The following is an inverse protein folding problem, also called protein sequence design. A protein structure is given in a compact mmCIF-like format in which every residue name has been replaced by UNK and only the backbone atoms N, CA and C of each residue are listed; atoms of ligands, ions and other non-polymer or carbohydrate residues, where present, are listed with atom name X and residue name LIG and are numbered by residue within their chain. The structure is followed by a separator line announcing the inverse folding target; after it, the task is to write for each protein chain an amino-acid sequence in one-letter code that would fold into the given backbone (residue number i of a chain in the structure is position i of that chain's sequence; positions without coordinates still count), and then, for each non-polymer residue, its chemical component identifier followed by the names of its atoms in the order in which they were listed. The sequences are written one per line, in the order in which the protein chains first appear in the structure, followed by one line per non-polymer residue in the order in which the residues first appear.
data_IF_309920003483
#
_entry.id   IF_309920003483
#
_cell.length_a   1.000
_cell.length_b   1.000
_cell.length_c   1.000
_cell.angle_alpha   90.00
_cell.angle_beta   90.00
_cell.angle_gamma   90.00
#
_symmetry.space_group_name_H-M   'P 1'
#
loop_
_entity.id
_entity.type
_entity.pdbx_description
1 polymer ?
#
# COMPACT_ATOMS: atom_id res chain seq x y z
N UNK A 1 -3.69 -14.59 -0.72
CA UNK A 1 -3.73 -13.97 -2.26
C UNK A 1 -2.98 -12.61 -2.14
N UNK A 2 -2.74 -11.83 -1.49
CA UNK A 2 -2.58 -10.46 -1.49
C UNK A 2 -0.53 -10.86 -1.15
N UNK A 3 -0.64 -11.91 -0.63
CA UNK A 3 1.03 -12.28 -0.20
C UNK A 3 1.63 -12.96 -1.80
N UNK A 4 0.95 -13.88 -2.22
CA UNK A 4 0.65 -15.02 -3.31
C UNK A 4 0.99 -14.20 -4.67
N UNK A 5 0.09 -12.95 -4.28
CA UNK A 5 0.55 -11.63 -5.49
C UNK A 5 1.39 -10.80 -5.72
N UNK A 6 2.26 -10.23 -4.24
CA UNK A 6 3.58 -9.82 -4.04
C UNK A 6 4.35 -10.44 -4.41
N UNK A 7 4.54 -11.89 -4.38
CA UNK A 7 5.44 -12.66 -4.47
C UNK A 7 5.61 -12.98 -6.06
N UNK A 8 4.45 -12.50 -7.17
CA UNK A 8 4.20 -12.61 -8.64
C UNK A 8 4.69 -11.54 -9.35
N UNK A 9 4.38 -9.92 -8.53
CA UNK A 9 5.01 -8.84 -8.75
C UNK A 9 6.26 -8.39 -8.48
N UNK A 10 7.20 -8.96 -7.62
CA UNK A 10 8.63 -9.00 -6.72
C UNK A 10 9.26 -10.74 -7.18
N UNK A 11 8.79 -10.67 -8.36
CA UNK A 11 9.36 -12.45 -8.68
C UNK A 11 11.21 -12.38 -8.19
N UNK A 12 12.02 -13.00 -7.28
CA UNK A 12 13.00 -13.10 -7.35
C UNK A 12 13.60 -11.88 -6.34
N UNK A 13 12.79 -11.15 -5.52
CA UNK A 13 13.52 -10.37 -5.00
C UNK A 13 12.60 -10.16 -3.27
N UNK A 14 13.77 -9.61 -2.72
CA UNK A 14 12.68 -10.03 -1.11
C UNK A 14 11.80 -9.56 -0.96
N UNK A 15 11.40 -8.43 -1.72
CA UNK A 15 9.58 -7.52 -1.57
C UNK A 15 8.86 -8.92 -1.83
N UNK A 16 8.76 -9.93 -3.01
CA UNK A 16 7.93 -10.88 -2.47
C UNK A 16 8.26 -12.26 -2.21
N UNK A 17 8.91 -11.91 -1.05
CA UNK A 17 8.98 -13.52 -0.01
C UNK A 17 7.80 -12.69 0.84
N UNK A 18 7.36 -14.02 1.30
CA UNK A 18 6.59 -13.89 2.39
C UNK A 18 6.77 -13.47 3.73
N UNK A 19 6.52 -12.50 4.50
CA UNK A 19 6.78 -12.12 5.29
C UNK A 19 6.62 -13.28 6.67
N UNK A 20 5.87 -14.06 6.87
CA UNK A 20 6.13 -15.05 7.94
C UNK A 20 7.05 -16.29 7.58
N UNK A 21 7.52 -16.13 6.64
CA UNK A 21 8.42 -17.26 6.11
C UNK A 21 7.70 -18.84 5.56
N UNK A 22 8.40 -19.62 6.09
CA UNK A 22 7.85 -20.67 6.05
C UNK A 22 7.80 -22.03 6.93
N UNK A 23 7.18 -23.03 7.56
CA UNK A 23 7.08 -23.73 8.75
C UNK A 23 8.95 -24.65 8.41
N UNK A 24 9.08 -24.52 7.39
CA UNK A 24 10.61 -25.12 7.34
C UNK A 24 12.00 -24.00 7.33
N UNK A 25 11.48 -22.65 7.41
CA UNK A 25 12.91 -21.36 7.74
C UNK A 25 12.19 -21.45 9.09
N UNK A 26 11.15 -21.10 9.32
CA UNK A 26 11.33 -20.55 11.03
C UNK A 26 11.41 -21.45 11.51
N UNK A 27 11.27 -22.86 11.77
CA UNK A 27 12.10 -24.03 12.52
C UNK A 27 13.23 -24.00 12.49
N UNK A 28 13.67 -23.37 11.75
CA UNK A 28 15.36 -23.24 11.85
C UNK A 28 15.95 -22.02 12.23
N UNK A 29 15.27 -21.30 12.85
CA UNK A 29 15.76 -19.73 13.86
C UNK A 29 16.21 -20.03 14.67
N UNK A 30 17.71 -19.52 15.00
CA UNK A 30 17.62 -20.20 16.48
C UNK A 30 18.29 -18.44 17.05
N UNK A 31 18.07 -18.79 18.10
CA UNK A 31 18.84 -17.35 19.02
C UNK A 31 19.86 -16.65 18.87
N UNK A 32 20.97 -17.45 17.99
CA UNK A 32 22.24 -16.67 17.36
C UNK A 32 21.79 -16.03 16.12
N UNK A 33 20.64 -16.93 15.37
CA UNK A 33 20.21 -15.84 14.13
C UNK A 33 19.64 -14.64 14.32
N UNK A 34 18.64 -14.47 15.40
CA UNK A 34 18.28 -13.03 15.97
C UNK A 34 19.13 -12.43 16.53
N UNK A 35 20.34 -12.62 17.40
CA UNK A 35 21.50 -11.97 17.83
C UNK A 35 22.04 -11.57 16.60
N UNK A 36 22.51 -11.88 15.48
CA UNK A 36 22.63 -11.90 14.49
C UNK A 36 21.80 -10.50 13.54
N UNK A 37 20.96 -10.60 13.47
CA UNK A 37 19.95 -10.03 12.58
C UNK A 37 20.05 -8.96 13.54
N UNK A 38 19.81 -8.58 14.81
CA UNK A 38 19.65 -7.57 15.30
C UNK A 38 20.71 -6.48 15.64
N UNK A 39 21.89 -7.49 15.55
CA UNK A 39 23.58 -6.70 15.71
C UNK A 39 23.38 -5.96 14.05
N UNK A 40 22.91 -6.49 13.06
CA UNK A 40 23.10 -6.12 11.74
C UNK A 40 22.14 -5.01 11.44
N UNK A 41 21.30 -4.96 11.95
CA UNK A 41 19.91 -4.36 11.51
C UNK A 41 19.42 -3.36 12.39
N UNK A 42 19.24 -3.39 13.27
CA UNK A 42 18.96 -2.55 14.83
C UNK A 42 20.31 -0.93 14.71
N UNK A 43 20.08 -0.51 13.89
CA UNK A 43 20.91 0.64 13.94
C UNK A 43 20.09 2.48 15.04
N UNK A 44 20.87 2.70 14.98
CA UNK A 44 20.33 4.42 15.44
C UNK A 44 19.64 4.96 14.71
N UNK A 45 20.10 4.95 12.97
CA UNK A 45 19.21 5.43 12.11
C UNK A 45 17.70 4.93 11.77
N UNK A 46 18.14 3.72 11.91
CA UNK A 46 16.66 2.88 11.80
C UNK A 46 15.42 2.71 12.68
N UNK A 47 16.03 3.66 13.96
CA UNK A 47 14.96 3.56 15.26
C UNK A 47 14.21 4.82 15.51
N UNK A 48 12.57 4.53 15.59
CA UNK A 48 12.62 6.08 16.09
C UNK A 48 11.77 5.76 17.39
N UNK A 49 11.96 6.99 18.54
CA UNK A 49 11.05 6.58 19.26
C UNK A 49 10.30 7.82 19.68
N UNK A 50 8.48 7.30 19.45
CA UNK A 50 7.57 7.80 19.67
C UNK A 50 6.42 7.82 20.79
N UNK A 51 6.52 8.90 21.72
CA UNK A 51 5.64 8.61 23.38
C UNK A 51 4.40 9.58 22.62
N UNK A 52 3.43 9.65 23.51
CA UNK A 52 1.88 10.05 23.35
C UNK A 52 1.45 9.92 25.14
N UNK A 53 1.14 10.99 25.31
CA UNK A 53 1.06 10.75 26.77
C UNK A 53 0.80 12.19 27.54
N UNK A 54 0.78 12.13 29.10
CA UNK A 54 1.56 12.85 30.16
C UNK A 54 2.81 12.82 30.75
N UNK A 55 3.78 12.94 29.45
CA UNK A 55 5.07 12.61 29.78
C UNK A 55 5.35 14.15 30.06
N UNK A 56 7.26 13.81 31.12
CA UNK A 56 7.51 14.96 30.90
C UNK A 56 8.95 14.44 29.88
N UNK A 57 9.20 15.60 28.89
CA UNK A 57 10.23 15.14 28.09
C UNK A 57 11.50 15.95 28.24
N UNK A 58 12.14 16.09 29.14
CA UNK A 58 13.46 16.08 29.98
C UNK A 58 13.49 14.63 30.35
N UNK A 59 12.22 13.89 31.46
CA UNK A 59 12.30 12.46 32.15
C UNK A 59 12.53 11.73 30.44
N UNK A 60 11.90 11.56 29.31
CA UNK A 60 11.23 10.81 27.99
C UNK A 60 13.25 10.81 27.90
N UNK A 61 13.73 12.21 27.21
CA UNK A 61 15.55 12.34 26.83
C UNK A 61 16.71 11.47 27.88
N UNK A 62 16.41 11.77 29.03
CA UNK A 62 16.99 11.47 30.32
C UNK A 62 17.14 9.39 30.10
N UNK A 63 15.72 9.19 30.14
CA UNK A 63 15.66 7.68 29.48
C UNK A 63 16.22 6.95 28.39
N UNK A 64 15.94 7.75 27.47
CA UNK A 64 16.67 7.47 25.96
C UNK A 64 17.72 7.75 25.97
N UNK A 65 18.55 8.30 26.86
CA UNK A 65 20.07 8.37 26.82
C UNK A 65 20.35 7.07 27.39
N UNK A 66 19.60 6.66 28.83
CA UNK A 66 20.09 5.37 29.11
C UNK A 66 20.07 4.05 29.05
N UNK A 67 19.13 3.71 27.90
CA UNK A 67 18.64 3.07 27.26
C UNK A 67 19.16 2.63 26.26
N UNK A 68 19.32 3.80 24.47
CA UNK A 68 19.41 3.84 23.78
C UNK A 68 20.80 4.32 23.26
N UNK A 69 21.78 4.87 24.23
CA UNK A 69 22.91 5.40 23.73
C UNK A 69 23.50 4.62 23.59
N UNK A 70 23.55 3.20 23.90
CA UNK A 70 24.44 2.02 22.98
C UNK A 70 24.15 1.45 22.02
N UNK A 71 23.18 1.56 21.41
CA UNK A 71 22.63 1.52 19.78
C UNK A 71 23.67 1.88 18.78
N UNK A 72 24.41 0.76 18.16
CA UNK A 72 25.53 0.97 16.85
C UNK A 72 25.17 2.00 16.53
N UNK A 73 25.62 3.16 15.51
CA UNK A 73 25.66 3.59 14.47
C UNK A 73 25.75 2.88 13.78
N UNK A 74 25.03 3.36 12.05
CA UNK A 74 25.39 2.39 10.72
C UNK A 74 26.78 2.91 10.44
N UNK A 75 27.51 1.85 9.92
CA UNK A 75 28.63 2.15 9.26
C UNK A 75 28.46 1.72 7.47
N UNK A 76 28.43 3.17 6.93
CA UNK A 76 28.03 2.83 5.45
C UNK A 76 26.85 2.90 5.08
N UNK A 77 26.36 3.41 3.73
CA UNK A 77 25.08 3.73 3.64
C UNK A 77 24.12 2.15 3.21
N UNK A 78 22.97 2.51 3.26
CA UNK A 78 21.75 1.27 3.10
C UNK A 78 21.70 1.04 1.84
N UNK A 79 21.99 -0.12 0.85
CA UNK A 79 22.35 -0.66 -0.46
C UNK A 79 20.81 -1.14 -0.48
N UNK A 80 20.05 -0.65 -1.32
CA UNK A 80 18.47 -0.79 -1.71
C UNK A 80 18.94 -2.01 -2.85
N UNK A 81 18.74 -3.34 -2.99
CA UNK A 81 18.35 -4.10 -4.20
C UNK A 81 17.42 -3.81 -4.82
N UNK A 82 17.45 -3.18 -6.30
CA UNK A 82 16.06 -2.90 -6.83
C UNK A 82 15.80 -4.11 -7.47
N UNK A 83 14.03 -4.27 -7.51
CA UNK A 83 13.49 -5.36 -7.92
C UNK A 83 14.19 -5.65 -9.41
N UNK A 84 14.12 -6.95 -10.19
CA UNK A 84 14.18 -6.60 -11.66
C UNK A 84 12.72 -6.19 -12.41
N UNK A 85 13.42 -6.08 -13.54
CA UNK A 85 12.69 -5.38 -14.71
C UNK A 85 10.75 -6.40 -14.28
N UNK A 86 9.82 -5.26 -14.36
CA UNK A 86 8.86 -6.20 -14.28
C UNK A 86 8.25 -6.23 -15.30
N UNK A 87 7.73 -7.44 -15.47
CA UNK A 87 6.72 -8.10 -16.50
C UNK A 87 5.27 -8.64 -16.25
N UNK A 88 4.33 -8.71 -16.86
CA UNK A 88 2.82 -9.21 -16.57
C UNK A 88 3.15 -10.05 -16.60
N UNK A 89 2.45 -11.19 -15.58
CA UNK A 89 2.26 -12.25 -15.11
C UNK A 89 0.53 -12.85 -14.73
N UNK A 90 -0.32 -13.62 -15.49
CA UNK A 90 -1.69 -14.22 -15.36
C UNK A 90 -1.49 -15.35 -14.24
N UNK A 91 -1.85 -15.77 -13.65
CA UNK A 91 -1.68 -17.11 -12.44
C UNK A 91 -3.46 -17.30 -12.80
N UNK A 92 -3.70 -18.66 -11.86
CA UNK A 92 -5.49 -19.21 -11.82
C UNK A 92 -4.49 -20.60 -10.59
N UNK A 93 -4.48 -20.32 -9.74
CA UNK A 93 -4.58 -21.45 -8.84
C UNK A 93 -6.08 -22.07 -8.50
N UNK A 94 -6.28 -23.22 -8.65
CA UNK A 94 -6.84 -24.19 -7.35
C UNK A 94 -6.87 -24.31 -6.12
N UNK A 95 -8.14 -23.11 -5.19
CA UNK A 95 -7.93 -23.62 -3.80
C UNK A 95 -9.11 -23.93 -3.16
N UNK A 96 -9.12 -25.11 -2.01
CA UNK A 96 -10.26 -25.06 -1.20
C UNK A 96 -10.79 -23.75 -0.47
N UNK A 97 -11.78 -23.25 -0.95
CA UNK A 97 -12.40 -22.31 -0.89
C UNK A 97 -13.91 -22.33 -1.53
N UNK A 98 -15.09 -21.86 -0.74
CA UNK A 98 -16.63 -21.41 -1.69
C UNK A 98 -16.46 -20.38 -2.46
N UNK A 99 -15.83 -19.28 -2.48
CA UNK A 99 -15.78 -18.15 -3.15
C UNK A 99 -14.19 -18.06 -4.50
N UNK A 100 -14.32 -17.65 -5.08
CA UNK A 100 -13.35 -17.11 -6.12
C UNK A 100 -12.62 -15.23 -5.86
N UNK A 101 -11.66 -15.75 -5.67
CA UNK A 101 -10.84 -14.62 -4.83
C UNK A 101 -10.19 -13.96 -6.43
N UNK A 102 -9.72 -12.79 -6.97
CA UNK A 102 -8.88 -12.16 -7.51
C UNK A 102 -8.07 -10.71 -6.86
N UNK A 103 -6.80 -11.09 -7.69
CA UNK A 103 -6.19 -9.73 -7.63
C UNK A 103 -5.33 -9.19 -8.73
N UNK A 104 -5.67 -7.97 -9.33
CA UNK A 104 -5.09 -7.27 -10.48
C UNK A 104 -4.50 -6.38 -10.02
N UNK A 105 -3.12 -6.01 -10.32
CA UNK A 105 -2.29 -4.90 -10.02
C UNK A 105 -1.35 -4.75 -10.49
N UNK A 106 -0.40 -3.85 -10.46
CA UNK A 106 1.22 -3.37 -11.03
C UNK A 106 2.03 -2.92 -10.26
N UNK A 107 3.25 -2.92 -10.39
CA UNK A 107 4.39 -2.20 -9.36
C UNK A 107 3.66 -0.67 -9.95
N UNK A 108 4.17 0.36 -8.90
CA UNK A 108 3.69 1.79 -8.94
C UNK A 108 4.50 2.52 -8.11
N UNK A 109 4.80 3.54 -7.64
CA UNK A 109 5.05 4.66 -7.50
C UNK A 109 5.95 4.48 -5.73
N UNK A 110 7.53 4.78 -5.75
CA UNK A 110 8.01 4.74 -4.70
C UNK A 110 7.50 5.90 -3.79
N UNK A 111 8.04 5.70 -2.09
CA UNK A 111 7.40 6.62 -1.56
C UNK A 111 7.88 7.87 -1.37
N UNK A 112 8.87 8.29 -2.21
CA UNK A 112 9.60 9.66 -2.87
C UNK A 112 9.43 10.06 -3.53
N UNK A 113 8.28 9.00 -4.95
CA UNK A 113 8.11 9.96 -5.75
C UNK A 113 7.10 11.28 -5.70
N UNK A 114 6.82 12.18 -6.55
CA UNK A 114 6.13 13.15 -6.42
C UNK A 114 4.76 13.15 -6.35
N UNK A 115 4.65 12.13 -7.67
CA UNK A 115 2.76 11.74 -7.57
C UNK A 115 2.46 10.84 -6.69
N UNK A 116 3.03 10.70 -5.10
CA UNK A 116 2.68 9.70 -4.25
C UNK A 116 1.51 10.20 -4.45
N UNK A 117 0.97 11.25 -3.91
CA UNK A 117 -0.39 11.63 -3.31
C UNK A 117 -1.30 11.42 -3.98
N UNK A 118 -1.41 11.64 -5.37
CA UNK A 118 -1.88 11.70 -6.61
C UNK A 118 -2.29 9.87 -6.44
N UNK A 119 -1.80 9.42 -6.40
CA UNK A 119 -1.97 8.21 -6.30
C UNK A 119 -2.71 7.59 -5.20
N UNK A 120 -2.28 7.94 -4.32
CA UNK A 120 -2.76 7.73 -3.03
C UNK A 120 -4.74 8.03 -3.00
N UNK A 121 -4.62 9.04 -3.25
CA UNK A 121 -6.26 9.98 -3.90
C UNK A 121 -7.23 9.08 -5.37
N UNK A 122 -5.67 8.26 -5.94
CA UNK A 122 -6.49 7.46 -7.36
C UNK A 122 -7.27 6.11 -6.65
N UNK A 123 -6.52 5.70 -5.96
CA UNK A 123 -6.25 4.77 -5.08
C UNK A 123 -7.54 4.45 -4.18
N UNK A 124 -7.95 5.64 -3.55
CA UNK A 124 -8.78 5.83 -2.29
C UNK A 124 -10.21 6.26 -3.26
N UNK A 125 -10.22 6.69 -4.64
CA UNK A 125 -11.33 6.90 -4.91
C UNK A 125 -11.86 5.67 -6.24
N UNK A 126 -10.92 5.31 -6.48
CA UNK A 126 -11.01 3.91 -7.37
C UNK A 126 -12.13 2.45 -6.01
N UNK A 127 -11.04 2.55 -4.95
CA UNK A 127 -11.57 1.26 -4.12
C UNK A 127 -11.25 1.32 -2.55
N UNK A 128 -11.24 2.93 -2.40
CA UNK A 128 -10.63 2.87 -1.12
C UNK A 128 -12.07 2.85 0.00
N UNK A 129 -11.56 3.00 1.30
CA UNK A 129 -12.55 2.51 2.66
C UNK A 129 -14.30 3.35 2.17
N UNK A 130 -15.15 2.76 2.77
CA UNK A 130 -17.13 3.59 2.05
C UNK A 130 -17.21 2.88 1.18
N UNK A 131 -18.37 2.73 1.21
CA UNK A 131 -19.48 2.08 -0.40
C UNK A 131 -19.35 3.21 -1.54
N UNK A 132 -19.11 4.29 -1.41
CA UNK A 132 -19.17 5.47 -2.51
C UNK A 132 -17.78 5.45 -2.86
N UNK A 133 -16.94 4.27 -3.08
CA UNK A 133 -16.07 4.25 -3.90
C UNK A 133 -16.12 4.15 -5.45
N UNK A 134 -15.47 4.18 -6.38
CA UNK A 134 -16.21 3.91 -7.80
C UNK A 134 -16.43 2.36 -8.09
N UNK A 135 -15.16 1.43 -7.76
CA UNK A 135 -15.19 0.22 -8.13
C UNK A 135 -16.84 -0.40 -7.06
N UNK A 136 -17.35 -0.10 -5.83
CA UNK A 136 -18.01 -0.36 -4.60
C UNK A 136 -19.38 -0.22 -5.86
N UNK A 137 -19.47 1.35 -5.80
CA UNK A 137 -20.88 1.87 -6.82
C UNK A 137 -21.21 0.92 -7.87
N UNK A 138 -20.36 1.19 -9.17
CA UNK A 138 -20.34 0.75 -10.40
C UNK A 138 -20.57 -0.72 -10.82
N UNK A 139 -19.65 -1.84 -9.49
CA UNK A 139 -19.58 -3.10 -9.73
C UNK A 139 -20.37 -4.09 -8.54
N UNK A 140 -20.38 -3.84 -7.11
CA UNK A 140 -21.10 -4.11 -6.32
C UNK A 140 -22.59 -3.67 -5.88
N UNK A 141 -22.85 -2.35 -5.68
CA UNK A 141 -24.00 -1.87 -5.33
C UNK A 141 -25.02 -1.85 -6.93
N UNK A 142 -24.43 -1.27 -8.00
CA UNK A 142 -25.54 -1.42 -9.10
C UNK A 142 -25.97 -2.42 -9.68
N UNK A 143 -24.78 -3.78 -9.49
CA UNK A 143 -24.79 -4.82 -10.36
C UNK A 143 -25.00 -6.28 -9.96
N UNK A 144 -24.32 -5.61 -8.16
CA UNK A 144 -24.57 -7.31 -7.51
C UNK A 144 -23.50 -7.95 -8.17
N UNK A 145 -21.71 -7.75 -8.43
CA UNK A 145 -21.68 -8.85 -9.40
C UNK A 145 -20.43 -9.38 -7.86
N UNK A 146 -20.05 -8.63 -6.98
CA UNK A 146 -18.89 -8.97 -5.96
C UNK A 146 -19.70 -9.05 -4.91
N UNK A 147 -19.50 -9.59 -3.62
CA UNK A 147 -19.80 -8.91 -2.40
C UNK A 147 -18.59 -8.05 -1.82
N UNK A 148 -17.05 -8.29 -2.23
CA UNK A 148 -16.17 -7.34 -1.68
C UNK A 148 -15.39 -7.19 -2.97
N UNK A 149 -14.88 -5.49 -3.00
CA UNK A 149 -13.70 -4.99 -4.12
C UNK A 149 -13.59 -4.11 -3.42
N UNK A 150 -11.50 -3.94 -3.43
CA UNK A 150 -10.86 -2.43 -3.02
C UNK A 150 -9.94 -2.29 -4.24
N UNK A 151 -9.14 -1.60 -3.58
CA UNK A 151 -8.38 -0.94 -4.45
C UNK A 151 -7.41 -0.61 -3.34
N UNK A 152 -6.07 -0.86 -3.60
CA UNK A 152 -5.12 -0.58 -2.54
C UNK A 152 -3.90 -0.18 -3.01
N UNK A 153 -3.15 1.32 -2.72
CA UNK A 153 -1.85 1.54 -3.25
C UNK A 153 -0.28 1.42 -1.66
N UNK A 154 0.37 0.31 -2.04
CA UNK A 154 1.37 0.54 -1.01
C UNK A 154 2.76 0.95 -1.52
N UNK A 155 3.23 2.13 -1.17
CA UNK A 155 4.28 2.54 -1.48
C UNK A 155 5.65 2.20 -0.61
N UNK A 156 6.62 1.80 -0.98
CA UNK A 156 7.68 1.09 -0.53
C UNK A 156 9.17 2.43 -0.82
N UNK A 157 10.17 1.94 -0.61
CA UNK A 157 11.16 2.97 -0.51
C UNK A 157 11.72 3.25 -1.68
N UNK A 158 11.86 2.20 -2.87
CA UNK A 158 12.45 2.28 -3.82
C UNK A 158 11.25 1.90 -5.31
N UNK A 159 9.80 1.54 -4.73
CA UNK A 159 9.38 1.04 -5.59
C UNK A 159 7.73 1.15 -5.35
N UNK A 160 6.70 0.75 -5.49
CA UNK A 160 5.55 0.27 -4.80
C UNK A 160 4.30 -0.53 -5.42
N UNK A 161 3.15 -0.98 -5.04
CA UNK A 161 2.36 -1.85 -5.51
C UNK A 161 1.14 -1.18 -5.62
N UNK A 162 0.86 -1.27 -6.59
CA UNK A 162 -0.87 -1.13 -6.39
C UNK A 162 -1.66 -2.15 -7.21
N UNK A 163 -2.62 -2.65 -6.69
CA UNK A 163 -2.98 -4.16 -6.11
C UNK A 163 -5.44 -2.77 -6.18
N UNK A 164 -6.20 -4.04 -7.00
CA UNK A 164 -7.34 -4.27 -6.88
C UNK A 164 -7.65 -5.40 -6.17
N UNK A 165 -8.14 -6.09 -5.56
CA UNK A 165 -8.93 -7.48 -4.90
C UNK A 165 -10.29 -7.00 -5.47
N UNK A 166 -10.55 -8.58 -5.36
CA UNK A 166 -12.12 -8.66 -5.54
C UNK A 166 -12.70 -9.96 -5.29
N UNK A 167 -13.75 -10.62 -4.56
CA UNK A 167 -14.25 -12.06 -4.01
C UNK A 167 -15.61 -11.92 -4.93
N UNK A 168 -15.99 -12.68 -5.09
CA UNK A 168 -17.38 -13.17 -5.74
C UNK A 168 -17.05 -14.62 -6.11
N UNK A 169 -18.38 -15.06 -6.34
CA UNK A 169 -18.75 -16.69 -7.27
C UNK A 169 -17.92 -17.09 -8.54
N UNK A 170 -17.90 -18.20 -8.65
CA UNK A 170 -16.64 -18.87 -9.40
C UNK A 170 -17.34 -17.96 -10.82
N UNK A 171 -18.97 -18.41 -11.32
CA UNK A 171 -19.33 -17.82 -12.78
C UNK A 171 -19.52 -16.79 -12.92
N UNK A 172 -19.46 -15.69 -11.64
CA UNK A 172 -19.35 -13.98 -11.54
C UNK A 172 -17.98 -13.61 -12.02
N UNK A 173 -16.77 -14.39 -11.82
CA UNK A 173 -15.29 -13.56 -11.74
C UNK A 173 -15.27 -13.11 -12.70
N UNK A 174 -14.81 -13.96 -14.34
CA UNK A 174 -14.53 -13.40 -15.36
C UNK A 174 -15.65 -12.02 -15.68
N UNK A 175 -16.55 -11.96 -15.57
CA UNK A 175 -17.83 -10.73 -15.72
C UNK A 175 -17.01 -9.52 -14.41
N UNK A 176 -16.73 -10.36 -13.71
CA UNK A 176 -16.34 -8.87 -12.41
C UNK A 176 -15.00 -8.16 -13.07
N UNK A 177 -14.07 -9.01 -13.55
CA UNK A 177 -12.46 -8.62 -13.85
C UNK A 177 -12.66 -7.59 -15.39
N UNK A 178 -13.51 -8.23 -15.81
CA UNK A 178 -14.03 -7.01 -17.28
C UNK A 178 -14.45 -6.16 -16.75
N UNK A 179 -15.81 -5.84 -15.87
CA UNK A 179 -16.06 -4.51 -15.28
C UNK A 179 -14.53 -3.97 -14.71
N UNK A 180 -14.10 -4.44 -13.70
CA UNK A 180 -12.96 -3.88 -13.67
C UNK A 180 -12.20 -2.95 -14.11
N UNK A 181 -11.42 -4.22 -15.57
CA UNK A 181 -10.83 -3.39 -16.63
C UNK A 181 -11.50 -2.16 -17.64
N UNK A 182 -12.68 -2.57 -18.00
CA UNK A 182 -13.57 -1.29 -18.11
C UNK A 182 -13.24 0.28 -17.38
N UNK A 183 -13.41 -0.46 -16.08
CA UNK A 183 -13.59 0.96 -15.11
C UNK A 183 -11.86 1.75 -15.06
N UNK A 184 -10.79 0.77 -15.35
CA UNK A 184 -9.75 1.43 -15.45
C UNK A 184 -9.28 2.13 -16.85
N UNK A 185 -10.07 1.26 -17.85
CA UNK A 185 -10.07 1.92 -19.10
C UNK A 185 -10.70 3.33 -19.05
N UNK A 186 -11.50 3.68 -18.42
CA UNK A 186 -12.56 4.57 -18.87
C UNK A 186 -11.52 5.89 -17.75
N UNK A 187 -11.32 5.77 -16.80
CA UNK A 187 -9.94 6.18 -15.91
C UNK A 187 -8.62 6.82 -16.67
N UNK A 188 -8.37 5.88 -18.14
CA UNK A 188 -7.66 6.69 -18.84
C UNK A 188 -7.90 7.18 -20.13
N UNK A 189 -9.35 7.41 -20.33
CA UNK A 189 -9.28 7.67 -21.28
C UNK A 189 -10.44 9.07 -21.32
N UNK A 190 -10.74 9.28 -19.71
CA UNK A 190 -11.82 10.36 -19.55
C UNK A 190 -10.98 10.99 -18.18
N UNK A 191 -11.26 12.40 -18.26
CA UNK A 191 -10.55 13.05 -16.93
C UNK A 191 -11.33 13.01 -15.93
N UNK A 192 -10.95 13.10 -14.84
CA UNK A 192 -12.47 13.12 -14.49
C UNK A 192 -12.80 14.77 -13.87
N UNK A 193 -14.29 14.88 -13.90
CA UNK A 193 -14.77 16.13 -13.53
C UNK A 193 -14.43 17.21 -12.83
N UNK A 194 -14.64 18.11 -12.23
CA UNK A 194 -14.22 19.20 -11.31
C UNK A 194 -15.26 18.69 -9.62
N UNK A 195 -16.48 18.53 -10.22
CA UNK A 195 -17.16 18.24 -9.51
C UNK A 195 -16.55 16.81 -8.53
N UNK A 196 -16.48 15.77 -9.23
CA UNK A 196 -16.18 14.39 -9.23
C UNK A 196 -14.54 14.39 -8.71
N UNK A 197 -14.12 14.84 -8.67
CA UNK A 197 -12.38 15.59 -8.05
C UNK A 197 -12.64 16.36 -6.94
N UNK A 198 -13.02 17.42 -6.59
CA UNK A 198 -13.50 17.78 -5.72
C UNK A 198 -14.17 16.95 -4.35
N UNK A 199 -15.05 16.09 -4.60
CA UNK A 199 -15.73 14.99 -4.16
C UNK A 199 -14.85 13.82 -3.43
N UNK A 200 -13.91 13.52 -4.01
CA UNK A 200 -12.86 12.16 -3.91
C UNK A 200 -11.44 12.94 -3.01
N UNK A 201 -11.14 14.27 -3.54
CA UNK A 201 -10.61 15.29 -2.45
C UNK A 201 -11.17 15.15 -0.23
N UNK A 202 -12.20 15.79 -0.63
CA UNK A 202 -13.03 15.87 0.57
C UNK A 202 -13.41 14.63 0.96
N UNK A 203 -13.85 13.56 0.51
CA UNK A 203 -13.65 12.57 0.98
C UNK A 203 -12.23 11.79 1.49
N UNK A 204 -11.16 11.69 0.77
CA UNK A 204 -9.86 11.51 1.70
C UNK A 204 -9.23 12.19 2.63
N UNK A 205 -9.67 13.74 2.69
CA UNK A 205 -9.55 14.31 3.53
C UNK A 205 -10.10 14.34 4.90
N UNK A 206 -11.45 13.67 5.36
CA UNK A 206 -12.27 13.44 6.23
C UNK A 206 -11.61 12.46 6.59
N UNK A 207 -11.30 11.79 5.51
CA UNK A 207 -11.04 9.70 6.11
C UNK A 207 -10.02 10.16 7.06
N UNK A 208 -8.74 11.35 6.32
CA UNK A 208 -7.55 11.42 7.67
C UNK A 208 -7.75 12.23 9.06
N UNK A 209 -8.77 13.17 8.77
CA UNK A 209 -9.04 14.36 9.65
C UNK A 209 -10.15 12.87 10.90
N UNK A 210 -10.77 12.05 10.35
CA UNK A 210 -11.07 11.12 11.45
C UNK A 210 -10.67 9.84 11.67
N UNK A 211 -9.36 9.39 10.77
CA UNK A 211 -8.20 8.54 11.54
C UNK A 211 -7.29 9.01 12.25
N UNK A 212 -7.47 10.89 12.79
CA UNK A 212 -6.72 11.25 14.18
C UNK A 212 -7.34 11.36 15.40
N UNK A 213 -8.02 10.93 15.61
CA UNK A 213 -9.28 10.48 16.84
C UNK A 213 -8.24 9.17 17.18
N UNK A 214 -7.64 8.61 16.71
CA UNK A 214 -7.17 7.24 17.03
C UNK A 214 -5.68 7.54 17.15
N UNK A 215 -5.01 8.17 18.16
CA UNK A 215 -3.89 8.66 18.78
C UNK A 215 -2.17 7.77 18.62
N UNK A 216 -2.82 6.20 18.46
CA UNK A 216 -1.83 5.61 18.24
C UNK A 216 -1.49 5.15 17.18
N UNK A 217 -2.39 5.47 16.34
CA UNK A 217 -2.32 5.34 14.71
C UNK A 217 -1.48 6.50 14.17
N UNK A 218 -1.96 7.85 15.09
CA UNK A 218 -1.16 8.84 14.33
C UNK A 218 0.32 9.00 14.71
N UNK A 219 0.50 8.42 16.23
CA UNK A 219 1.64 8.49 16.56
C UNK A 219 2.92 7.32 15.64
N UNK A 220 2.54 6.27 15.52
CA UNK A 220 2.90 5.36 14.44
C UNK A 220 3.39 5.83 13.14
N UNK A 221 2.14 6.76 12.15
CA UNK A 221 1.79 7.54 11.05
C UNK A 221 3.35 8.38 10.91
N UNK A 222 3.34 9.13 12.12
CA UNK A 222 4.56 10.28 12.56
C UNK A 222 5.85 9.27 12.65
N UNK A 223 6.50 7.79 13.41
CA UNK A 223 7.34 7.65 13.54
C UNK A 223 7.76 6.79 11.94
N UNK A 224 6.72 6.75 11.34
CA UNK A 224 7.00 5.90 10.05
C UNK A 224 7.72 6.97 9.06
N UNK A 225 6.50 8.86 9.16
CA UNK A 225 6.95 9.52 8.44
C UNK A 225 8.51 10.15 8.93
N UNK A 226 8.51 10.24 9.51
CA UNK A 226 10.11 10.42 10.62
C UNK A 226 11.41 9.37 9.83
N UNK A 227 11.02 8.19 9.75
CA UNK A 227 11.97 7.37 9.45
C UNK A 227 12.10 6.82 8.20
N UNK A 228 11.40 7.47 6.95
CA UNK A 228 11.21 7.42 5.68
C UNK A 228 11.61 8.63 5.13
N UNK A 229 11.22 9.99 5.45
CA UNK A 229 11.27 11.40 5.26
C UNK A 229 12.31 12.05 6.09
N UNK A 230 12.66 11.64 7.32
CA UNK A 230 13.49 12.84 8.45
C UNK A 230 12.43 13.69 8.87
N UNK A 231 11.06 13.76 8.53
CA UNK A 231 10.26 14.48 9.06
C UNK A 231 8.77 14.24 8.78
N UNK A 232 7.85 14.54 10.26
CA UNK A 232 6.43 14.41 9.64
C UNK A 232 5.79 15.98 9.00
N UNK A 233 4.92 15.47 8.02
CA UNK A 233 3.80 16.86 7.65
C UNK A 233 3.28 17.13 8.57
N UNK A 234 2.75 18.41 8.79
CA UNK A 234 1.57 18.86 9.41
C UNK A 234 0.77 18.46 8.48
N UNK A 235 -0.69 18.55 9.21
CA UNK A 235 -2.24 17.86 8.48
C UNK A 235 -2.25 18.98 7.43
N UNK A 236 -2.47 19.75 7.87
CA UNK A 236 -2.38 21.08 6.61
C UNK A 236 -1.43 21.03 5.77
N UNK A 237 -0.43 20.95 5.81
CA UNK A 237 0.60 20.37 4.45
C UNK A 237 0.19 19.13 3.74
N UNK A 238 -0.13 18.19 4.75
CA UNK A 238 -1.04 16.89 3.85
C UNK A 238 -2.28 17.62 2.88
N UNK A 239 -3.48 18.27 3.86
CA UNK A 239 -4.32 18.39 2.82
C UNK A 239 -3.98 19.89 1.91
N UNK A 240 -3.35 20.16 2.06
CA UNK A 240 -2.84 21.65 0.50
C UNK A 240 -2.21 20.28 -0.41
N UNK A 241 -1.38 19.29 -0.31
CA UNK A 241 -1.19 18.36 -1.29
C UNK A 241 -2.26 17.95 -1.66
N UNK A 242 -3.48 17.09 -1.08
CA UNK A 242 -3.96 16.78 -1.67
C UNK A 242 -5.11 17.92 -2.39
N UNK A 243 -5.35 19.00 -2.21
CA UNK A 243 -6.02 19.89 -2.39
C UNK A 243 -5.32 20.63 -4.00
N UNK A 244 -4.12 20.39 -4.10
CA UNK A 244 -3.27 20.69 -5.04
C UNK A 244 -3.48 19.78 -6.04
N UNK A 245 -3.87 18.57 -5.64
CA UNK A 245 -4.18 17.48 -6.81
C UNK A 245 -4.95 17.58 -8.31
N UNK A 246 -4.70 17.45 -9.80
CA UNK A 246 -5.25 18.04 -10.59
C UNK A 246 -5.98 17.18 -11.36
N UNK A 247 -7.28 16.67 -12.17
CA UNK A 247 -7.66 15.80 -13.21
C UNK A 247 -6.85 15.46 -13.86
N UNK A 248 -5.46 16.35 -14.38
CA UNK A 248 -4.44 15.59 -15.25
C UNK A 248 -3.51 14.87 -14.63
N UNK A 249 -3.24 15.28 -13.38
CA UNK A 249 -2.25 13.95 -12.67
C UNK A 249 -3.09 12.56 -12.67
N UNK A 250 -4.31 12.68 -12.34
CA UNK A 250 -5.25 11.51 -12.26
C UNK A 250 -5.20 10.64 -13.88
N UNK A 251 -5.52 11.17 -14.49
CA UNK A 251 -5.44 10.67 -16.33
C UNK A 251 -3.67 10.17 -16.38
N UNK A 252 -2.75 10.87 -15.82
CA UNK A 252 -1.07 10.89 -16.21
C UNK A 252 -0.81 9.29 -15.55
N UNK A 253 -1.69 9.46 -14.22
CA UNK A 253 -1.63 8.39 -13.37
C UNK A 253 -2.25 7.41 -13.96
N UNK A 254 -3.22 7.38 -14.16
CA UNK A 254 -4.17 5.82 -14.89
C UNK A 254 -3.42 5.39 -16.25
N UNK A 255 -2.99 6.34 -17.06
CA UNK A 255 -2.22 5.59 -18.67
C UNK A 255 -1.14 5.48 -17.96
N UNK A 256 -0.42 5.50 -17.15
CA UNK A 256 0.83 4.89 -16.62
C UNK A 256 0.70 3.39 -15.84
N UNK A 257 -0.24 3.47 -15.13
CA UNK A 257 -0.29 2.20 -14.24
C UNK A 257 -1.26 1.44 -14.79
N UNK A 258 -2.70 1.49 -15.79
CA UNK A 258 -3.64 1.23 -16.11
C UNK A 258 -3.97 0.19 -17.24
N UNK A 259 -2.94 0.52 -18.00
CA UNK A 259 -2.67 0.07 -19.29
C UNK A 259 -3.25 -1.82 -18.90
N UNK A 260 -4.16 -2.24 -20.04
CA UNK A 260 -4.15 -3.97 -19.34
C UNK A 260 -3.14 -4.54 -19.89
N UNK A 261 -2.14 -4.34 -20.58
CA UNK A 261 -1.06 -4.89 -21.35
C UNK A 261 0.07 -5.04 -19.73
N UNK A 262 -0.22 -3.95 -18.35
CA UNK A 262 0.90 -3.70 -18.28
C UNK A 262 0.14 -4.49 -16.48
N UNK A 263 -0.47 -4.78 -16.66
CA UNK A 263 -1.71 -6.01 -15.44
C UNK A 263 -1.30 -7.05 -14.73
N UNK A 264 -0.84 -7.37 -13.98
CA UNK A 264 -1.00 -8.79 -13.58
C UNK A 264 -2.13 -9.18 -13.13
N UNK A 265 -2.48 -10.36 -12.71
CA UNK A 265 -3.54 -10.91 -12.14
C UNK A 265 -3.09 -12.43 -11.91
N UNK A 266 -3.62 -12.44 -10.50
CA UNK A 266 -3.76 -13.83 -9.24
C UNK A 266 -5.55 -14.37 -9.38
N UNK A 267 -5.70 -15.31 -9.89
CA UNK A 267 -6.74 -15.98 -9.61
C UNK A 267 -7.03 -16.81 -8.45
N UNK A 268 -7.27 -17.28 -7.64
CA UNK A 268 -8.30 -18.54 -6.87
C UNK A 268 -9.54 -18.67 -7.12
N UNK A 269 -9.23 -19.85 -7.68
CA UNK A 269 -10.63 -20.34 -7.94
C UNK A 269 -11.27 -21.54 -6.94
N UNK A 270 -12.54 -21.92 -6.69
CA UNK A 270 -12.68 -23.24 -6.15
C UNK A 270 -12.18 -24.53 -6.82
N UNK A 271 -11.90 -25.85 -6.02
CA UNK A 271 -11.43 -27.27 -6.63
C UNK A 271 -12.78 -27.44 -7.42
#
# INVERSE_FOLDING_TARGET
IQDDFEEIIFKNHSLGANILGTKKSVSKITRNDLLKFTNKHYRAEDIVIGVFGNVDESELVRLCGQYFSKVKKRIGEKILIKPTPYKPIHSIQKKNSVQSHAVIGTRALSIHHAQKIPLLLLSNYLGGPGMSSRLNMEIREKKGICYSIDSNYTPVSDTGIFTIYMGTDAEKMDKCMNLVYKELKGMRENKLGSLALNQAKKKFIGQITLAEENHLSVLISFCKSILDHGRADTLPVIYSKIESVTSTDIIELSNKLFDEKKLSSLLFMPE
#
